data_IF_819744921041
#
_entry.id   IF_819744921041
#
_cell.length_a   1.000
_cell.length_b   1.000
_cell.length_c   1.000
_cell.angle_alpha   90.00
_cell.angle_beta   90.00
_cell.angle_gamma   90.00
#
_symmetry.space_group_name_H-M   'P 1'
#
loop_
_entity.id
_entity.type
_entity.pdbx_description
1 polymer ?
#
# COMPACT_ATOMS: atom_id res chain seq x y z
N UNK A 1 -8.81 -8.67 8.03
CA UNK A 1 -9.30 -8.98 6.87
C UNK A 1 -9.42 -7.94 6.11
N UNK A 2 -9.90 -6.50 6.35
CA UNK A 2 -10.03 -5.42 5.48
C UNK A 2 -8.31 -5.07 5.32
N UNK A 3 -8.02 -5.00 6.22
CA UNK A 3 -6.46 -3.92 6.15
C UNK A 3 -5.09 -4.70 5.41
N UNK A 4 -5.12 -6.29 5.70
CA UNK A 4 -4.58 -7.11 4.67
C UNK A 4 -4.79 -7.07 2.87
N UNK A 5 -6.57 -7.23 2.79
CA UNK A 5 -6.57 -6.73 1.76
C UNK A 5 -6.19 -5.48 0.72
N UNK A 6 -6.66 -4.35 1.15
CA UNK A 6 -5.87 -3.10 1.27
C UNK A 6 -4.25 -2.78 0.64
N UNK A 7 -3.33 -3.85 1.94
CA UNK A 7 -2.08 -3.61 1.38
C UNK A 7 -1.74 -4.42 0.33
N UNK A 8 -2.43 -5.56 0.48
CA UNK A 8 -1.90 -6.18 -0.71
C UNK A 8 -2.38 -5.61 -1.92
N UNK A 9 -3.52 -5.27 -2.39
CA UNK A 9 -4.41 -4.32 -3.61
C UNK A 9 -3.48 -3.28 -4.13
N UNK A 10 -2.90 -2.77 -2.54
CA UNK A 10 -1.89 -1.40 -3.02
C UNK A 10 -0.78 -2.04 -3.25
N UNK A 11 -0.01 -3.34 -3.20
CA UNK A 11 1.35 -3.58 -3.33
C UNK A 11 0.96 -4.02 -4.79
N UNK A 12 -0.26 -4.52 -5.39
CA UNK A 12 -0.20 -5.51 -6.59
C UNK A 12 -0.64 -4.34 -7.68
N UNK A 13 -1.10 -2.98 -7.31
CA UNK A 13 -1.35 -2.29 -8.11
C UNK A 13 -2.16 -1.07 -8.04
N UNK A 14 -3.05 -0.69 -7.27
CA UNK A 14 -4.07 0.06 -6.85
C UNK A 14 -3.35 1.25 -6.40
N UNK A 15 -3.77 2.45 -7.35
CA UNK A 15 -3.80 4.13 -6.94
C UNK A 15 -4.98 4.77 -6.36
N UNK A 16 -4.54 5.73 -5.38
CA UNK A 16 -5.75 6.64 -5.04
C UNK A 16 -5.88 7.46 -6.08
N UNK A 17 -6.02 8.04 -7.08
CA UNK A 17 -6.61 8.65 -7.85
C UNK A 17 -6.98 7.44 -9.16
N UNK A 18 -7.57 6.13 -8.54
CA UNK A 18 -8.34 5.57 -9.89
C UNK A 18 -8.80 4.49 -9.20
N UNK A 19 -9.95 4.42 -9.51
CA UNK A 19 -10.88 3.21 -9.31
C UNK A 19 -10.54 1.70 -9.19
N UNK A 20 -10.05 1.57 -8.66
CA UNK A 20 -9.10 -0.03 -8.25
C UNK A 20 -10.35 -1.17 -8.78
N UNK A 21 -10.04 -1.76 -9.70
CA UNK A 21 -11.29 -2.32 -10.57
C UNK A 21 -10.73 -3.98 -10.26
N UNK A 22 -9.15 -4.15 -9.54
CA UNK A 22 -8.67 -5.69 -9.51
C UNK A 22 -7.98 -5.75 -10.92
N UNK A 23 -7.69 -5.13 -11.66
CA UNK A 23 -6.58 -5.66 -12.91
C UNK A 23 -5.35 -5.31 -12.41
N UNK A 24 -4.75 -6.54 -11.65
CA UNK A 24 -3.44 -6.81 -11.47
C UNK A 24 -2.25 -6.39 -12.05
N UNK A 25 -1.84 -5.12 -12.01
CA UNK A 25 -0.85 -4.96 -13.72
C UNK A 25 0.65 -5.53 -13.24
N UNK A 26 0.98 -6.23 -12.08
CA UNK A 26 1.78 -7.01 -11.98
C UNK A 26 1.76 -8.39 -12.08
N UNK A 27 1.16 -8.73 -13.78
CA UNK A 27 1.31 -9.52 -14.77
C UNK A 27 2.39 -10.68 -14.33
N UNK A 28 3.43 -10.18 -14.51
CA UNK A 28 4.97 -11.16 -14.65
C UNK A 28 5.34 -11.30 -13.15
N UNK A 29 4.46 -11.26 -12.28
CA UNK A 29 4.78 -11.43 -10.97
C UNK A 29 5.80 -10.71 -9.75
N UNK A 30 5.39 -10.69 -8.43
CA UNK A 30 6.15 -10.06 -7.29
C UNK A 30 7.78 -10.88 -6.79
N UNK A 31 8.31 -10.58 -6.62
CA UNK A 31 9.51 -11.24 -5.71
C UNK A 31 9.60 -10.62 -4.63
N UNK A 32 9.52 -11.06 -3.72
CA UNK A 32 10.08 -10.54 -2.49
C UNK A 32 10.84 -11.94 -1.92
N UNK A 33 12.21 -11.14 -1.93
CA UNK A 33 13.01 -11.93 -0.59
C UNK A 33 13.37 -11.47 0.73
N UNK A 34 12.66 -12.74 1.52
CA UNK A 34 13.19 -12.06 2.91
C UNK A 34 14.53 -11.96 3.68
N UNK A 35 15.16 -11.33 4.51
CA UNK A 35 16.37 -11.27 4.97
C UNK A 35 16.82 -12.16 5.35
N UNK A 36 16.34 -13.71 5.48
CA UNK A 36 16.43 -15.02 5.76
C UNK A 36 16.86 -15.77 4.21
N UNK A 37 16.57 -15.31 2.87
CA UNK A 37 16.71 -15.77 1.96
C UNK A 37 15.40 -16.68 1.20
N UNK A 38 14.55 -16.71 2.33
CA UNK A 38 13.12 -17.21 1.65
C UNK A 38 12.70 -16.06 0.72
N UNK A 39 12.20 -16.69 -0.58
CA UNK A 39 11.15 -16.54 -1.56
C UNK A 39 9.78 -16.42 -1.23
N UNK A 40 9.49 -15.03 -1.23
CA UNK A 40 7.50 -15.43 -1.01
C UNK A 40 6.73 -15.24 -2.44
N UNK A 41 7.38 -14.18 -2.94
CA UNK A 41 6.80 -14.40 -4.68
C UNK A 41 7.39 -15.05 -5.89
N UNK A 42 6.85 -16.02 -6.66
CA UNK A 42 7.16 -16.41 -7.92
C UNK A 42 6.02 -17.08 -7.72
N UNK A 43 4.82 -16.81 -8.47
CA UNK A 43 3.05 -16.90 -8.48
C UNK A 43 2.55 -17.00 -7.27
N UNK A 44 1.42 -16.71 -7.90
CA UNK A 44 0.19 -17.04 -6.70
C UNK A 44 -0.16 -18.10 -5.89
N UNK A 45 0.48 -18.62 -5.51
CA UNK A 45 -0.07 -20.07 -4.91
C UNK A 45 0.10 -19.51 -3.27
N UNK A 46 0.83 -18.40 -2.68
CA UNK A 46 1.20 -17.92 -1.37
C UNK A 46 0.22 -16.47 -1.56
N UNK A 47 -0.64 -16.33 -1.59
CA UNK A 47 -1.18 -15.24 -1.22
C UNK A 47 -1.59 -14.52 0.15
N UNK A 48 -1.51 -16.10 0.91
CA UNK A 48 -2.05 -15.81 2.72
C UNK A 48 -0.32 -15.18 3.32
N UNK A 49 0.11 -15.93 2.97
CA UNK A 49 1.62 -15.65 3.06
C UNK A 49 2.72 -14.14 2.64
N UNK A 50 1.56 -13.88 1.66
CA UNK A 50 2.36 -12.58 0.85
C UNK A 50 1.47 -11.67 1.88
N UNK A 51 -0.14 -11.51 2.47
CA UNK A 51 -1.02 -10.74 3.21
C UNK A 51 -0.71 -10.49 4.48
N UNK A 52 -0.21 -11.69 4.82
CA UNK A 52 0.70 -12.06 6.24
C UNK A 52 1.92 -11.23 6.85
N UNK A 53 2.22 -11.58 5.74
CA UNK A 53 4.04 -10.42 5.48
C UNK A 53 4.22 -9.08 5.63
N UNK A 54 2.75 -8.65 4.56
CA UNK A 54 2.86 -7.04 4.26
C UNK A 54 2.20 -6.61 5.34
N UNK A 55 1.32 -7.13 5.71
CA UNK A 55 0.68 -7.08 7.48
C UNK A 55 1.92 -6.30 8.33
N UNK A 56 2.22 -7.43 8.90
CA UNK A 56 3.51 -7.82 9.90
C UNK A 56 4.56 -6.58 9.30
N UNK A 57 4.80 -6.82 8.37
CA UNK A 57 5.95 -5.70 7.95
C UNK A 57 6.28 -4.33 7.60
N UNK A 58 4.99 -3.70 7.29
CA UNK A 58 4.40 -2.45 7.09
C UNK A 58 3.78 -2.43 8.07
N UNK A 59 3.81 -0.35 7.83
CA UNK A 59 3.14 0.78 8.76
C UNK A 59 2.84 1.33 8.36
N UNK A 60 1.76 1.99 8.77
CA UNK A 60 1.08 3.14 8.13
C UNK A 60 1.49 4.61 8.81
N UNK A 61 2.55 5.21 8.12
CA UNK A 61 3.12 6.40 8.52
C UNK A 61 2.35 8.16 7.44
N UNK A 62 2.17 8.66 8.35
CA UNK A 62 2.15 10.00 8.32
C UNK A 62 2.94 10.82 7.60
N UNK A 63 2.85 11.34 6.25
CA UNK A 63 3.97 11.99 5.79
C UNK A 63 4.66 13.05 6.47
N UNK A 64 5.07 14.37 6.61
CA UNK A 64 6.06 15.38 7.17
C UNK A 64 4.71 16.36 7.15
N UNK A 65 4.55 17.13 8.35
CA UNK A 65 3.49 18.25 8.34
C UNK A 65 3.97 18.87 7.21
N UNK A 66 5.33 19.22 6.81
CA UNK A 66 6.05 20.04 5.73
C UNK A 66 4.90 20.07 4.23
N UNK A 67 4.39 18.79 4.06
CA UNK A 67 3.42 19.03 2.83
C UNK A 67 1.75 19.12 3.22
N UNK A 68 1.29 19.70 4.46
CA UNK A 68 0.23 19.88 4.81
C UNK A 68 -0.65 18.74 5.32
N UNK A 69 -0.18 17.65 5.59
CA UNK A 69 -1.27 16.56 5.80
C UNK A 69 -1.86 17.02 6.86
N UNK A 70 -2.99 16.20 7.02
CA UNK A 70 -4.12 16.34 8.04
C UNK A 70 -4.79 17.88 8.03
N UNK A 71 -4.18 18.94 7.52
CA UNK A 71 -4.65 20.42 7.01
C UNK A 71 -6.07 20.35 6.71
N UNK A 72 -7.12 21.22 6.95
CA UNK A 72 -8.06 21.75 5.58
C UNK A 72 -7.21 22.93 5.05
N UNK A 73 -7.79 22.80 3.81
CA UNK A 73 -7.31 24.15 3.02
C UNK A 73 -8.23 24.58 1.98
N UNK A 74 -8.46 25.54 1.95
CA UNK A 74 -9.84 25.84 0.75
C UNK A 74 -9.02 25.94 -0.94
N UNK A 75 -9.69 25.21 -1.78
CA UNK A 75 -9.35 25.43 -3.29
C UNK A 75 -10.59 25.49 -3.96
N UNK A 76 -10.94 26.87 -4.69
CA UNK A 76 -12.36 26.88 -5.34
C UNK A 76 -13.27 26.74 -4.71
N UNK A 77 -13.33 27.49 -3.66
CA UNK A 77 -14.33 27.61 -2.38
C UNK A 77 -14.89 26.28 -1.88
N UNK A 78 -14.18 25.35 -1.96
CA UNK A 78 -14.64 24.49 -1.42
C UNK A 78 -13.16 23.58 -0.71
N UNK A 79 -13.64 23.13 0.78
CA UNK A 79 -12.73 22.82 1.46
C UNK A 79 -12.21 21.42 1.70
N UNK A 80 -10.78 21.12 1.65
CA UNK A 80 -10.29 20.03 1.08
C UNK A 80 -9.44 19.74 2.00
N UNK A 81 -8.98 18.07 2.50
CA UNK A 81 -7.49 17.79 3.04
C UNK A 81 -7.23 16.82 2.72
N UNK A 82 -5.57 17.20 3.12
CA UNK A 82 -4.38 16.11 2.30
C UNK A 82 -4.28 15.52 3.19
N UNK A 83 -5.03 14.13 3.05
CA UNK A 83 -4.41 12.73 3.31
C UNK A 83 -3.69 11.85 2.71
N UNK A 84 -2.28 12.27 3.38
CA UNK A 84 -0.52 12.37 2.66
C UNK A 84 -0.17 10.25 3.24
N UNK A 85 -1.19 9.58 3.12
CA UNK A 85 -0.85 8.62 3.77
C UNK A 85 0.49 7.49 2.97
N UNK A 86 1.43 7.56 3.63
CA UNK A 86 2.23 6.09 3.27
C UNK A 86 2.30 5.07 3.92
N UNK A 87 2.67 3.90 3.16
CA UNK A 87 2.76 2.52 3.63
C UNK A 87 4.33 2.38 3.48
N UNK A 88 4.81 2.02 4.73
CA UNK A 88 6.26 1.67 4.84
C UNK A 88 6.61 0.15 5.34
N UNK A 89 7.61 0.02 4.93
CA UNK A 89 8.21 -1.30 5.49
C UNK A 89 8.69 -0.74 6.90
N UNK A 90 8.67 -1.57 8.59
CA UNK A 90 8.96 -1.77 9.50
C UNK A 90 10.60 -1.84 9.49
N UNK A 91 11.21 -2.35 8.30
CA UNK A 91 12.58 -2.44 8.22
C UNK A 91 13.14 -1.82 7.47
#
# INVERSE_FOLDING_TARGET
>A
MIMKKFLTDYALGMRAAEVWKRDYQATGGYLIVKDDGELICYHFYFAKNFEDYLFNNTKLETASERNGFGKIYSENGQQKIKLNLQIRFIK
#
